data_IF_982826845390
#
_entry.id   IF_982826845390
#
_cell.length_a   1.000
_cell.length_b   1.000
_cell.length_c   1.000
_cell.angle_alpha   90.00
_cell.angle_beta   90.00
_cell.angle_gamma   90.00
#
_symmetry.space_group_name_H-M   'P 1'
#
loop_
_entity.id
_entity.type
_entity.pdbx_description
1 polymer ?
#
# COMPACT_ATOMS: atom_id res chain seq x y z
N UNK A 1 -17.20 12.73 -8.88
CA UNK A 1 -17.01 11.55 -9.06
C UNK A 1 -15.19 11.61 -7.90
N UNK A 2 -15.31 11.18 -6.98
CA UNK A 2 -13.94 11.55 -6.35
C UNK A 2 -13.02 10.55 -7.16
N UNK A 3 -11.15 10.62 -6.91
CA UNK A 3 -10.53 10.09 -7.73
C UNK A 3 -10.37 8.84 -6.76
N UNK A 4 -10.67 8.33 -6.05
CA UNK A 4 -10.79 6.98 -5.20
C UNK A 4 -11.54 6.22 -5.95
N UNK A 5 -12.96 6.56 -6.44
CA UNK A 5 -13.91 6.20 -7.27
C UNK A 5 -13.82 5.78 -8.43
N UNK A 6 -12.82 6.25 -9.19
CA UNK A 6 -11.92 6.06 -10.67
C UNK A 6 -11.33 4.64 -10.11
N UNK A 7 -10.59 4.77 -9.36
CA UNK A 7 -9.51 3.58 -9.19
C UNK A 7 -10.25 2.43 -8.70
N UNK A 8 -11.41 2.08 -8.20
CA UNK A 8 -12.18 1.51 -8.08
C UNK A 8 -12.75 0.72 -9.19
N UNK A 9 -13.59 1.83 -10.07
CA UNK A 9 -14.31 1.43 -10.99
C UNK A 9 -13.23 0.98 -12.15
N UNK A 10 -12.07 1.39 -11.99
CA UNK A 10 -10.52 0.90 -13.23
C UNK A 10 -10.37 -0.31 -12.99
N UNK A 11 -10.36 -1.21 -11.32
CA UNK A 11 -9.91 -1.98 -10.73
C UNK A 11 -11.41 -2.94 -11.66
N UNK A 12 -12.54 -2.58 -10.79
CA UNK A 12 -13.47 -3.75 -12.03
C UNK A 12 -13.69 -3.86 -13.65
N UNK A 13 -13.49 -2.36 -13.99
CA UNK A 13 -12.73 -2.56 -15.67
C UNK A 13 -11.68 -3.60 -16.05
N UNK A 14 -10.89 -3.57 -14.98
CA UNK A 14 -9.88 -4.61 -15.60
C UNK A 14 -10.21 -5.99 -14.92
N UNK A 15 -10.90 -6.57 -13.71
CA UNK A 15 -11.43 -7.63 -13.42
C UNK A 15 -12.78 -8.07 -14.71
N UNK A 16 -13.08 -7.28 -15.17
CA UNK A 16 -14.43 -7.47 -16.00
C UNK A 16 -13.25 -8.13 -17.77
N UNK A 17 -12.38 -7.41 -17.59
CA UNK A 17 -11.54 -8.46 -18.71
C UNK A 17 -10.64 -9.54 -18.30
N UNK A 18 -10.95 -10.17 -17.45
CA UNK A 18 -10.68 -11.32 -16.31
C UNK A 18 -9.31 -11.57 -16.29
N UNK A 19 -8.19 -10.36 -16.15
CA UNK A 19 -7.15 -10.33 -15.65
C UNK A 19 -7.35 -10.62 -13.86
N UNK A 20 -6.67 -11.12 -13.58
CA UNK A 20 -6.48 -11.45 -12.01
C UNK A 20 -5.45 -10.27 -11.26
N UNK A 21 -6.27 -9.50 -10.08
CA UNK A 21 -5.67 -8.71 -9.22
C UNK A 21 -5.81 -9.15 -8.23
N UNK A 22 -3.64 -9.72 -7.98
CA UNK A 22 -3.30 -10.43 -6.49
C UNK A 22 -3.18 -9.64 -5.66
N UNK A 23 -3.00 -8.37 -6.26
CA UNK A 23 -2.50 -7.15 -5.23
C UNK A 23 -2.43 -5.90 -5.11
N UNK A 24 -3.61 -4.79 -4.33
CA UNK A 24 -3.62 -3.44 -4.70
C UNK A 24 -2.32 -2.53 -4.00
N UNK A 25 -1.66 -1.83 -4.38
CA UNK A 25 -0.93 -1.30 -4.13
C UNK A 25 -1.29 0.42 -4.45
N UNK A 26 -1.12 1.16 -3.39
CA UNK A 26 -1.08 2.87 -3.91
C UNK A 26 -0.46 3.47 -2.81
N UNK A 27 -0.50 5.00 -3.25
CA UNK A 27 0.41 5.79 -2.43
C UNK A 27 -0.98 6.57 -1.14
N UNK A 28 -0.81 7.64 -0.31
CA UNK A 28 -1.38 8.41 0.85
C UNK A 28 -2.57 8.90 -0.10
N UNK A 29 -2.64 8.95 -1.38
CA UNK A 29 -3.34 10.07 -2.07
C UNK A 29 -4.70 9.28 -2.15
N UNK A 30 -4.46 7.91 -2.44
CA UNK A 30 -5.58 7.22 -2.35
C UNK A 30 -5.96 6.05 -0.75
N UNK A 31 -4.59 5.77 -0.25
CA UNK A 31 -4.76 5.20 1.15
C UNK A 31 -5.37 5.96 2.16
N UNK A 32 -5.27 7.22 2.25
CA UNK A 32 -5.92 7.99 3.35
C UNK A 32 -7.63 7.82 3.42
N UNK A 33 -8.06 7.77 1.68
CA UNK A 33 -9.26 7.51 1.61
C UNK A 33 -9.84 6.36 2.41
N UNK A 34 -10.41 6.05 3.30
CA UNK A 34 -11.15 5.06 3.84
C UNK A 34 -12.31 4.53 3.34
N UNK A 35 -12.82 5.11 2.61
CA UNK A 35 -14.00 4.81 1.51
C UNK A 35 -13.30 3.75 0.47
N UNK A 36 -11.86 3.99 -0.02
CA UNK A 36 -11.02 3.50 -0.96
C UNK A 36 -10.62 2.14 -0.26
N UNK A 37 -10.58 2.26 1.03
CA UNK A 37 -9.73 0.82 1.39
C UNK A 37 -10.91 -0.01 1.97
N UNK A 38 -11.91 0.52 2.20
CA UNK A 38 -13.46 0.07 2.35
C UNK A 38 -13.12 -0.92 1.00
N UNK A 39 -13.77 0.00 0.21
CA UNK A 39 -14.07 -0.49 -1.56
C UNK A 39 -13.67 -2.14 -1.68
N UNK A 40 -11.85 -1.62 -1.70
CA UNK A 40 -10.95 -2.90 -1.58
C UNK A 40 -11.16 -4.08 -0.99
N UNK A 41 -11.70 -3.50 0.44
CA UNK A 41 -12.15 -5.19 1.60
C UNK A 41 -13.48 -5.78 0.93
N UNK A 42 -14.43 -5.12 0.36
CA UNK A 42 -15.90 -4.98 -0.11
C UNK A 42 -15.64 -6.14 -1.43
N UNK A 43 -14.14 -6.09 -2.15
CA UNK A 43 -14.34 -6.70 -3.80
C UNK A 43 -13.19 -8.02 -3.13
N UNK A 44 -13.05 -8.34 -1.56
CA UNK A 44 -11.76 -9.09 -1.58
C UNK A 44 -10.59 -9.00 -1.98
N UNK A 45 -9.96 -7.87 -2.41
CA UNK A 45 -8.70 -7.70 -2.18
C UNK A 45 -7.48 -7.48 -1.38
N UNK A 46 -6.26 -7.93 -1.67
CA UNK A 46 -5.13 -7.80 -0.80
C UNK A 46 -4.48 -6.72 -0.88
N UNK A 47 -4.46 -5.57 -0.58
CA UNK A 47 -3.52 -4.60 -0.38
C UNK A 47 -2.74 -4.08 0.41
N UNK A 48 -1.62 -3.23 0.24
CA UNK A 48 -0.76 -2.09 0.82
C UNK A 48 -0.51 -1.09 0.24
N UNK A 49 -1.29 -0.20 1.12
CA UNK A 49 -1.71 1.51 0.71
C UNK A 49 -0.48 2.45 1.53
N UNK A 50 -0.19 2.80 0.79
CA UNK A 50 0.44 4.26 1.81
C UNK A 50 -0.87 5.34 2.01
N UNK A 51 -0.37 5.49 3.44
CA UNK A 51 -1.30 6.12 4.31
C UNK A 51 -0.83 7.54 5.26
N UNK A 52 -0.91 8.44 5.66
CA UNK A 52 -0.70 9.15 6.98
C UNK A 52 -0.64 9.03 8.03
N UNK A 53 0.28 9.77 8.74
CA UNK A 53 1.06 9.24 9.71
C UNK A 53 -0.09 9.57 10.77
N UNK A 54 -0.87 10.18 10.49
CA UNK A 54 -1.99 10.80 11.47
C UNK A 54 -3.51 10.03 11.70
N UNK A 55 -3.28 9.02 10.57
CA UNK A 55 -4.82 8.05 10.73
C UNK A 55 -4.65 7.90 12.25
N UNK A 56 -5.48 7.39 13.46
CA UNK A 56 -5.54 6.87 14.33
C UNK A 56 -5.60 5.09 14.28
N UNK A 57 -5.46 4.49 15.53
CA UNK A 57 -5.85 3.28 15.55
C UNK A 57 -6.10 2.86 17.18
N UNK A 58 -6.39 1.56 17.01
CA UNK A 58 -6.04 0.99 18.53
C UNK A 58 -4.83 0.21 18.50
N UNK A 59 -4.59 -0.65 19.62
CA UNK A 59 -3.63 -1.69 19.40
C UNK A 59 -4.35 -2.96 18.99
N UNK A 60 -3.69 -3.79 18.62
CA UNK A 60 -4.12 -5.05 18.09
C UNK A 60 -5.04 -6.60 19.59
N UNK A 61 -4.76 -6.15 20.26
CA UNK A 61 -4.86 -6.55 21.37
C UNK A 61 -5.89 -6.17 22.21
N UNK A 62 -6.20 -4.73 21.78
CA UNK A 62 -7.34 -3.91 22.62
C UNK A 62 -8.48 -4.15 22.27
N UNK A 63 -9.79 -4.56 22.76
CA UNK A 63 -11.04 -4.61 22.69
C UNK A 63 -12.47 -3.86 23.51
N UNK A 64 -13.04 -3.93 23.10
CA UNK A 64 -14.40 -3.12 23.36
C UNK A 64 -14.75 -3.50 24.08
N UNK A 65 -15.20 -2.72 25.21
CA UNK A 65 -15.91 -3.33 26.65
C UNK A 65 -17.53 -2.69 26.10
N UNK A 66 -18.10 -3.56 27.09
CA UNK A 66 -19.39 -3.01 27.79
C UNK A 66 -19.11 -1.55 29.16
N UNK A 67 -19.41 -0.29 29.00
CA UNK A 67 -19.37 -0.18 30.21
C UNK A 67 -20.24 -0.45 31.45
N UNK A 68 -20.11 -0.21 32.59
CA UNK A 68 -21.22 -0.56 33.58
C UNK A 68 -22.32 -0.12 33.36
N UNK A 69 -23.84 -0.46 33.51
CA UNK A 69 -24.86 -0.04 33.24
C UNK A 69 -25.55 0.57 34.87
N UNK A 70 -25.79 2.03 34.69
CA UNK A 70 -26.06 2.33 35.96
C UNK A 70 -27.34 2.39 36.04
N UNK A 71 -28.33 1.55 35.56
CA UNK A 71 -29.73 1.32 36.22
C UNK A 71 -31.03 2.14 34.69
N UNK A 72 -30.29 3.11 34.14
CA UNK A 72 -31.23 4.15 33.87
C UNK A 72 -31.01 4.82 31.93
N UNK A 73 -31.50 4.49 31.86
CA UNK A 73 -31.97 4.26 30.19
C UNK A 73 -31.25 3.46 29.12
N UNK A 74 -30.85 3.68 27.91
CA UNK A 74 -30.38 2.16 27.01
C UNK A 74 -29.28 2.18 27.54
N UNK A 75 -29.11 0.49 27.81
CA UNK A 75 -27.61 -0.07 27.97
C UNK A 75 -26.06 0.27 27.07
N UNK A 76 -25.32 0.76 27.83
CA UNK A 76 -24.49 1.62 27.04
C UNK A 76 -23.52 0.87 25.81
N UNK A 77 -23.58 1.10 24.52
CA UNK A 77 -22.85 0.47 23.16
C UNK A 77 -21.02 0.41 23.97
N UNK A 78 -20.75 -1.15 23.45
CA UNK A 78 -19.48 -1.25 23.36
C UNK A 78 -18.87 -0.73 22.80
N UNK A 79 -17.26 -0.16 23.35
CA UNK A 79 -16.67 0.89 23.35
C UNK A 79 -15.20 0.50 23.42
N UNK A 80 -14.21 0.69 22.89
CA UNK A 80 -12.82 1.28 23.32
C UNK A 80 -12.56 1.79 24.34
N UNK A 81 -12.37 1.33 25.49
CA UNK A 81 -11.49 1.72 27.23
C UNK A 81 -10.59 3.23 26.83
N UNK A 82 -9.79 2.99 25.89
CA UNK A 82 -8.45 3.59 26.05
C UNK A 82 -8.95 4.73 24.12
N UNK A 83 -8.46 5.93 24.35
CA UNK A 83 -8.68 6.52 23.36
C UNK A 83 -7.63 6.10 21.92
N UNK A 84 -8.31 6.08 20.72
CA UNK A 84 -7.35 5.67 19.57
C UNK A 84 -5.98 6.65 19.38
N UNK A 85 -4.93 5.82 19.34
CA UNK A 85 -3.43 6.85 19.12
C UNK A 85 -3.54 7.36 17.49
N UNK A 86 -2.08 8.11 17.19
CA UNK A 86 -1.69 8.06 16.26
C UNK A 86 -1.03 6.75 15.34
N UNK A 87 -0.80 6.55 14.38
CA UNK A 87 -0.21 5.42 13.71
C UNK A 87 1.40 5.86 14.09
N UNK A 88 1.29 6.89 14.13
CA UNK A 88 3.06 7.33 14.51
C UNK A 88 2.91 7.40 15.64
N UNK A 89 2.03 7.20 16.97
CA UNK A 89 2.19 7.29 18.22
C UNK A 89 2.26 5.46 18.04
N UNK A 90 1.67 5.14 18.01
CA UNK A 90 1.31 3.82 17.83
C UNK A 90 3.31 3.20 17.52
N UNK A 91 3.74 3.59 16.63
CA UNK A 91 5.36 3.32 16.06
C UNK A 91 6.27 3.47 16.63
N UNK A 92 6.21 4.68 17.21
CA UNK A 92 6.99 5.53 18.29
C UNK A 92 6.92 4.94 19.63
N UNK A 93 5.88 4.35 20.43
CA UNK A 93 5.93 3.57 21.71
C UNK A 93 6.38 1.96 21.23
N UNK A 94 6.38 1.43 20.04
CA UNK A 94 6.88 0.30 20.13
C UNK A 94 8.43 0.62 19.93
N UNK A 95 8.85 1.86 19.40
CA UNK A 95 10.23 1.97 19.72
C UNK A 95 11.07 1.77 18.60
N UNK A 96 12.46 2.19 18.71
CA UNK A 96 13.15 1.86 17.37
C UNK A 96 13.78 0.23 17.71
N UNK A 97 13.77 -0.21 18.77
CA UNK A 97 14.39 -1.60 18.53
C UNK A 97 13.36 -2.28 18.04
N UNK A 98 11.91 -2.08 17.94
CA UNK A 98 11.42 -2.96 17.13
C UNK A 98 11.59 -2.72 15.80
N UNK A 99 12.42 -1.38 15.34
CA UNK A 99 12.85 -1.42 13.78
C UNK A 99 13.94 -2.59 13.29
N UNK A 100 13.20 -3.56 12.42
CA UNK A 100 14.23 -4.28 12.11
C UNK A 100 15.11 -4.20 10.49
N UNK A 101 15.88 -4.16 10.22
CA UNK A 101 16.52 -4.05 8.61
C UNK A 101 15.92 -5.16 7.61
N UNK A 102 15.53 -4.81 6.79
CA UNK A 102 15.17 -5.16 5.48
C UNK A 102 15.74 -4.46 4.17
N UNK A 103 16.24 -5.91 3.78
CA UNK A 103 16.45 -5.05 2.30
C UNK A 103 15.54 -5.99 0.70
N UNK A 104 14.83 -5.21 0.05
CA UNK A 104 13.97 -5.24 -0.54
C UNK A 104 14.05 -5.76 -2.10
N UNK A 105 15.44 -4.67 -2.52
CA UNK A 105 15.31 -5.27 -4.21
C UNK A 105 16.57 -4.73 -4.32
N UNK A 106 17.38 -5.08 -5.46
CA UNK A 106 18.84 -4.42 -5.96
C UNK A 106 18.27 -3.28 -6.51
N UNK A 107 18.77 -1.98 -6.21
CA UNK A 107 18.92 -0.66 -6.86
C UNK A 107 19.49 -0.60 -8.38
N UNK A 108 19.50 0.12 -8.91
CA UNK A 108 20.54 0.42 -9.92
C UNK A 108 21.42 1.15 -10.20
N UNK A 109 22.19 1.69 -8.75
CA UNK A 109 23.46 1.97 -9.22
C UNK A 109 24.31 0.61 -8.36
N UNK A 110 25.86 0.71 -9.00
CA UNK A 110 26.93 0.29 -8.92
C UNK A 110 27.33 -0.24 -6.80
N UNK A 111 27.63 -1.03 -6.86
CA UNK A 111 27.22 -1.53 -5.08
C UNK A 111 27.88 -2.84 -5.06
N UNK A 112 28.50 -3.58 -3.91
CA UNK A 112 29.54 -4.37 -3.23
C UNK A 112 28.42 -5.48 -3.42
N UNK A 113 27.39 -5.80 -3.49
CA UNK A 113 26.53 -6.75 -3.68
C UNK A 113 27.39 -8.19 -5.07
N UNK A 114 26.35 -9.48 -4.57
CA UNK A 114 26.68 -10.49 -6.05
C UNK A 114 26.96 -9.92 -7.37
N UNK A 115 25.64 -9.14 -7.35
CA UNK A 115 25.64 -8.94 -8.47
C UNK A 115 25.88 -7.55 -9.42
N UNK A 116 27.00 -6.94 -8.16
CA UNK A 116 27.69 -5.65 -8.50
C UNK A 116 26.70 -4.42 -8.30
N UNK A 117 25.09 -4.48 -7.78
CA UNK A 117 24.37 -3.44 -7.71
C UNK A 117 24.13 -2.80 -6.10
N UNK A 118 24.15 -1.90 -5.55
CA UNK A 118 23.53 -1.48 -4.55
C UNK A 118 22.26 -2.00 -3.56
N UNK A 119 22.44 -2.80 -3.02
CA UNK A 119 21.17 -2.86 -2.61
C UNK A 119 20.12 -1.99 -1.68
N UNK A 120 18.84 -1.66 -1.84
CA UNK A 120 18.17 -1.20 -1.20
C UNK A 120 17.57 -1.26 0.38
N UNK A 121 17.95 -0.78 1.11
CA UNK A 121 17.45 -1.28 2.71
C UNK A 121 17.38 0.22 3.27
N UNK A 122 16.84 -0.41 4.64
CA UNK A 122 15.99 0.44 5.28
C UNK A 122 15.54 -0.23 6.94
N UNK A 123 14.93 0.54 7.59
CA UNK A 123 14.89 -0.13 8.87
C UNK A 123 12.79 0.03 9.28
N UNK A 124 12.24 -1.16 9.17
CA UNK A 124 10.94 -1.28 9.49
C UNK A 124 10.21 -1.56 10.57
N UNK A 125 9.23 -1.26 11.10
CA UNK A 125 8.15 -1.64 12.45
C UNK A 125 7.00 -2.29 10.93
N UNK A 126 7.04 -3.01 11.81
CA UNK A 126 5.68 -3.63 11.46
C UNK A 126 4.52 -4.21 12.73
N UNK A 127 3.21 -3.48 12.83
CA UNK A 127 2.64 -3.97 14.00
C UNK A 127 0.93 -4.48 13.39
N UNK A 128 0.72 -5.23 14.34
CA UNK A 128 -0.93 -4.87 14.50
C UNK A 128 -1.61 -4.22 14.75
N UNK A 129 -2.60 -3.64 14.05
CA UNK A 129 -3.41 -2.37 14.95
C UNK A 129 -4.87 -2.59 14.33
N UNK A 130 -5.54 -2.24 14.54
CA UNK A 130 -7.24 -1.91 14.78
C UNK A 130 -7.16 -0.65 14.20
N UNK A 131 -7.83 -0.18 12.84
CA UNK A 131 -8.11 1.13 12.33
C UNK A 131 -9.16 2.34 13.23
N UNK A 132 -9.04 2.96 13.70
CA UNK A 132 -9.93 3.61 14.48
C UNK A 132 -10.89 4.99 13.70
N UNK A 133 -10.49 5.06 12.64
CA UNK A 133 -10.92 6.60 12.08
C UNK A 133 -12.76 6.11 11.42
N UNK A 134 -13.22 7.24 11.40
CA UNK A 134 -14.82 7.62 11.58
C UNK A 134 -15.46 6.41 10.54
N UNK A 135 -15.00 6.66 9.63
CA UNK A 135 -15.33 5.60 8.28
C UNK A 135 -14.73 4.55 8.36
N UNK A 136 -13.79 3.60 9.25
CA UNK A 136 -13.90 2.41 9.46
C UNK A 136 -14.55 2.15 10.12
N UNK A 137 -15.45 2.88 11.59
CA UNK A 137 -16.35 2.65 12.28
C UNK A 137 -17.87 2.16 11.65
N UNK A 138 -17.97 3.41 10.39
CA UNK A 138 -19.42 3.19 10.19
C UNK A 138 -19.31 1.87 8.85
N UNK A 139 -17.88 1.54 8.44
CA UNK A 139 -18.05 0.32 7.62
C UNK A 139 -17.93 -1.27 8.30
N UNK A 140 -17.86 -1.25 9.52
CA UNK A 140 -17.56 -2.52 10.52
C UNK A 140 -19.21 -2.94 10.98
N UNK A 141 -19.40 -4.19 10.53
CA UNK A 141 -20.34 -4.54 10.89
C UNK A 141 -19.55 -5.18 13.07
N UNK A 142 -20.46 -4.66 13.49
CA UNK A 142 -20.33 -4.61 15.28
C UNK A 142 -19.08 -3.71 15.51
N UNK A 143 -18.97 -4.31 17.12
CA UNK A 143 -18.17 -2.72 18.02
C UNK A 143 -16.61 -3.20 17.74
N UNK A 144 -16.24 -4.39 17.42
CA UNK A 144 -14.68 -4.77 17.16
C UNK A 144 -14.51 -4.29 15.55
N UNK A 145 -13.68 -3.09 15.76
CA UNK A 145 -12.36 -3.13 14.49
C UNK A 145 -11.87 -3.60 13.82
N UNK A 146 -11.62 -4.17 12.56
CA UNK A 146 -11.06 -4.99 12.14
C UNK A 146 -10.06 -5.00 12.06
N UNK A 147 -8.66 -5.94 12.90
CA UNK A 147 -7.06 -5.84 12.29
C UNK A 147 -6.42 -5.52 11.13
N UNK A 148 -5.50 -5.06 11.05
CA UNK A 148 -4.53 -4.62 9.73
C UNK A 148 -2.87 -4.46 10.25
N UNK A 149 -2.71 -4.77 9.14
CA UNK A 149 -1.24 -4.51 9.43
C UNK A 149 -0.70 -2.94 9.21
N UNK A 150 -0.12 -2.28 10.37
CA UNK A 150 0.71 -1.20 10.29
C UNK A 150 2.09 -1.55 9.92
N UNK A 151 2.47 -1.01 8.52
CA UNK A 151 4.05 -0.87 8.17
C UNK A 151 4.43 0.34 8.41
N UNK A 152 5.67 0.47 9.04
CA UNK A 152 6.38 2.11 9.32
C UNK A 152 7.83 1.89 8.83
N UNK A 153 8.36 2.40 7.74
CA UNK A 153 9.87 2.63 7.51
C UNK A 153 10.34 3.90 8.68
N UNK A 154 11.43 3.49 9.52
CA UNK A 154 11.98 4.23 10.51
C UNK A 154 13.65 3.95 9.77
N UNK A 155 14.06 4.50 9.15
CA UNK A 155 15.39 4.48 8.89
C UNK A 155 16.43 5.13 9.70
N UNK A 156 17.46 4.02 10.05
CA UNK A 156 18.68 4.83 11.20
C UNK A 156 18.56 6.31 11.07
N UNK A 157 19.12 6.74 10.29
CA UNK A 157 19.11 8.39 10.31
C UNK A 157 18.17 9.10 10.70
N UNK A 158 16.92 8.94 10.66
CA UNK A 158 15.71 9.66 10.95
C UNK A 158 15.71 9.61 12.32
N UNK A 159 14.85 10.57 13.26
CA UNK A 159 15.01 10.80 14.75
C UNK A 159 13.29 9.99 14.64
N UNK A 160 12.42 9.96 13.50
CA UNK A 160 11.08 9.27 13.74
C UNK A 160 10.80 8.54 12.01
N UNK A 161 9.63 7.73 12.32
CA UNK A 161 9.43 6.98 11.12
C UNK A 161 8.92 8.09 9.84
N UNK A 162 9.16 8.00 8.57
CA UNK A 162 9.34 8.70 7.53
C UNK A 162 7.84 8.53 6.47
N UNK A 163 7.55 7.24 6.67
CA UNK A 163 6.49 6.56 5.49
C UNK A 163 5.80 5.39 6.28
N UNK A 164 4.70 5.56 6.06
CA UNK A 164 3.64 4.29 6.54
C UNK A 164 2.88 3.52 5.46
N UNK A 165 2.44 2.70 5.99
CA UNK A 165 1.46 1.66 5.13
C UNK A 165 0.69 0.55 6.05
N UNK A 166 -1.14 0.75 5.39
CA UNK A 166 -1.89 -0.49 5.74
C UNK A 166 -2.24 -1.11 4.96
N UNK A 167 -2.26 -2.60 5.29
CA UNK A 167 -2.55 -3.78 4.84
C UNK A 167 -3.49 -4.75 5.15
N UNK A 168 -3.89 -5.38 4.58
CA UNK A 168 -5.07 -6.11 4.98
C UNK A 168 -4.39 -7.67 4.89
N UNK A 169 -3.03 -7.80 4.15
CA UNK A 169 -2.48 -9.12 4.07
C UNK A 169 -2.79 -9.99 5.40
N UNK A 170 -2.57 -11.38 4.92
CA UNK A 170 -2.27 -12.36 6.11
C UNK A 170 -1.50 -12.14 7.48
N UNK A 171 -1.68 -12.81 8.88
CA UNK A 171 -1.25 -11.91 9.88
C UNK A 171 0.19 -12.69 9.59
N UNK A 172 0.39 -14.09 9.37
CA UNK A 172 1.41 -14.84 9.30
C UNK A 172 2.80 -14.34 7.80
N UNK A 173 2.46 -13.32 7.48
CA UNK A 173 3.41 -12.54 6.42
C UNK A 173 4.27 -12.25 6.78
N UNK A 174 5.57 -12.88 6.09
CA UNK A 174 7.09 -12.25 6.51
C UNK A 174 7.14 -10.91 6.88
N UNK A 175 7.63 -10.02 7.21
CA UNK A 175 8.34 -8.35 7.53
C UNK A 175 9.20 -7.95 5.63
N UNK A 176 9.84 -9.05 5.80
CA UNK A 176 10.13 -8.58 4.47
C UNK A 176 9.80 -8.61 2.80
N UNK A 177 8.74 -9.40 3.14
CA UNK A 177 7.29 -10.07 2.01
C UNK A 177 6.39 -8.85 1.76
N UNK A 178 6.14 -8.15 3.50
CA UNK A 178 5.08 -7.07 3.24
C UNK A 178 5.94 -5.94 2.68
N UNK A 179 7.11 -5.24 3.09
CA UNK A 179 7.94 -4.64 2.85
C UNK A 179 8.28 -4.61 1.19
N UNK A 180 8.43 -5.65 0.58
CA UNK A 180 8.95 -5.84 -0.65
C UNK A 180 7.55 -5.55 -1.82
N UNK A 181 6.03 -5.82 -1.03
CA UNK A 181 5.29 -5.74 -1.70
C UNK A 181 4.57 -4.08 -1.59
N UNK A 182 5.25 -3.63 -0.07
CA UNK A 182 4.44 -1.79 0.27
C UNK A 182 5.41 -1.18 -1.06
N UNK A 183 6.64 -1.39 -1.23
CA UNK A 183 7.83 -1.03 -2.25
C UNK A 183 7.51 -1.11 -3.50
N UNK A 184 6.61 -1.99 -4.15
CA UNK A 184 6.05 -2.07 -5.19
C UNK A 184 5.33 -0.92 -6.03
N UNK A 185 5.11 -0.22 -4.94
CA UNK A 185 4.88 1.23 -5.72
C UNK A 185 5.88 2.09 -6.09
N UNK A 186 7.03 1.94 -6.20
CA UNK A 186 8.51 2.78 -7.07
C UNK A 186 7.90 2.33 -8.14
N UNK A 187 7.45 1.25 -8.60
CA UNK A 187 7.45 0.57 -9.63
C UNK A 187 6.61 1.22 -10.92
N UNK A 188 5.57 1.92 -10.64
CA UNK A 188 4.18 2.76 -11.00
C UNK A 188 5.43 4.37 -11.18
N UNK A 189 6.16 4.61 -10.44
CA UNK A 189 7.28 5.85 -10.74
C UNK A 189 8.09 5.73 -12.00
N UNK A 190 8.93 4.11 -11.90
CA UNK A 190 9.35 3.90 -12.91
C UNK A 190 9.06 3.57 -14.07
N UNK A 191 7.90 3.07 -14.14
CA UNK A 191 6.97 3.06 -15.70
C UNK A 191 6.71 4.28 -16.21
N UNK A 192 6.42 5.02 -15.52
CA UNK A 192 5.49 6.49 -15.52
C UNK A 192 7.00 7.10 -16.48
N UNK A 193 8.13 7.20 -15.65
CA UNK A 193 9.00 7.53 -16.01
C UNK A 193 9.41 7.01 -17.76
N UNK A 194 9.45 6.21 -17.74
CA UNK A 194 9.78 5.27 -18.96
C UNK A 194 8.95 5.47 -20.28
N UNK A 195 7.50 6.04 -19.64
CA UNK A 195 6.53 6.14 -20.45
C UNK A 195 6.56 7.68 -21.23
N UNK A 196 7.19 8.32 -20.50
CA UNK A 196 6.99 10.04 -20.69
C UNK A 196 8.50 10.15 -21.28
N UNK A 197 9.98 9.82 -20.69
CA UNK A 197 10.69 10.21 -21.19
C UNK A 197 11.16 9.49 -22.52
N UNK A 198 11.13 7.98 -22.65
CA UNK A 198 11.74 7.09 -23.79
C UNK A 198 10.75 6.84 -24.80
N UNK A 199 9.21 6.89 -24.68
CA UNK A 199 8.19 6.61 -25.52
C UNK A 199 7.24 7.47 -25.79
N UNK A 200 7.07 9.02 -24.91
CA UNK A 200 6.87 10.16 -25.57
C UNK A 200 5.57 10.43 -24.86
N UNK A 201 5.37 9.83 -23.91
CA UNK A 201 3.33 10.22 -23.38
C UNK A 201 3.34 11.67 -23.19
N UNK A 202 4.62 12.53 -22.84
CA UNK A 202 4.53 13.48 -22.90
C UNK A 202 4.48 14.47 -23.92
N UNK A 203 4.52 13.84 -25.28
CA UNK A 203 5.03 14.64 -26.83
C UNK A 203 3.90 14.80 -27.29
N UNK A 204 2.81 14.55 -27.35
CA UNK A 204 1.43 14.62 -27.81
C UNK A 204 0.97 16.12 -27.91
N UNK A 205 1.12 16.74 -29.55
CA UNK A 205 0.75 18.39 -29.93
C UNK A 205 -0.26 18.29 -30.10
N UNK A 206 -1.40 17.28 -30.67
CA UNK A 206 -2.60 17.76 -30.83
C UNK A 206 -3.43 17.98 -30.46
N UNK A 207 -4.56 18.21 -30.79
CA UNK A 207 -5.85 18.96 -30.11
C UNK A 207 -7.04 18.31 -29.76
N UNK A 208 -7.36 16.95 -30.34
CA UNK A 208 -8.76 16.36 -30.39
C UNK A 208 -8.18 15.02 -29.27
N UNK A 209 -9.86 14.66 -28.53
CA UNK A 209 -9.80 13.56 -27.66
C UNK A 209 -9.00 12.36 -28.47
N UNK A 210 -9.68 12.11 -29.18
CA UNK A 210 -9.86 11.17 -30.08
C UNK A 210 -8.43 10.88 -30.41
N UNK A 211 -7.78 11.89 -31.03
CA UNK A 211 -5.71 11.81 -31.29
C UNK A 211 -5.03 11.81 -29.87
N UNK A 212 -5.71 12.12 -28.75
CA UNK A 212 -4.86 11.78 -27.33
C UNK A 212 -4.60 10.81 -27.16
N UNK A 213 -6.41 10.22 -27.32
CA UNK A 213 -6.48 8.68 -26.84
C UNK A 213 -5.78 7.46 -27.53
N UNK A 214 -5.02 7.72 -28.92
CA UNK A 214 -5.14 6.99 -29.75
C UNK A 214 -3.31 6.91 -29.64
N UNK A 215 -2.93 8.30 -29.09
CA UNK A 215 -1.23 8.55 -28.92
C UNK A 215 -1.42 7.39 -27.55
N UNK A 216 -1.88 7.71 -26.14
CA UNK A 216 -1.70 7.18 -25.09
C UNK A 216 -1.93 5.38 -25.32
N UNK A 217 -2.57 4.63 -26.06
CA UNK A 217 -3.19 3.55 -26.26
C UNK A 217 -1.41 3.32 -26.90
N UNK A 218 -1.15 4.09 -27.94
CA UNK A 218 0.08 3.37 -28.70
C UNK A 218 1.40 3.35 -27.62
N UNK A 219 1.58 4.51 -27.13
CA UNK A 219 2.30 4.36 -25.77
C UNK A 219 2.31 3.49 -24.80
N UNK A 220 1.19 2.88 -24.56
CA UNK A 220 1.05 2.29 -23.74
C UNK A 220 1.33 0.52 -24.46
N UNK A 221 0.98 0.52 -25.13
CA UNK A 221 1.14 -1.20 -25.99
C UNK A 221 2.77 -0.85 -26.23
N UNK A 222 3.38 0.05 -26.88
CA UNK A 222 4.76 0.01 -26.56
C UNK A 222 5.18 -0.21 -25.76
N UNK A 223 5.15 0.27 -23.98
CA UNK A 223 5.66 -0.12 -23.13
C UNK A 223 5.29 -1.43 -22.48
N UNK A 224 4.33 -1.95 -23.19
CA UNK A 224 3.76 -3.69 -23.03
C UNK A 224 4.68 -4.28 -23.67
N UNK A 225 5.32 -4.07 -24.85
CA UNK A 225 6.31 -4.94 -25.73
C UNK A 225 7.46 -4.60 -25.41
N UNK A 226 7.86 -3.63 -24.66
CA UNK A 226 9.07 -3.40 -23.82
C UNK A 226 9.35 -4.01 -22.68
N UNK A 227 8.28 -4.28 -21.83
CA UNK A 227 8.48 -4.90 -20.94
C UNK A 227 8.25 -6.36 -20.67
N UNK A 228 7.35 -6.72 -21.85
CA UNK A 228 7.32 -8.43 -22.47
C UNK A 228 8.69 -8.84 -22.69
N UNK A 229 9.29 -7.71 -23.34
CA UNK A 229 10.83 -8.21 -23.79
C UNK A 229 11.92 -8.83 -22.99
N UNK A 230 11.75 -7.27 -21.86
CA UNK A 230 12.40 -7.23 -20.85
C UNK A 230 12.60 -8.81 -19.82
N UNK A 231 11.66 -9.02 -19.46
CA UNK A 231 10.53 -10.40 -19.00
C UNK A 231 11.11 -11.80 -19.28
N UNK A 232 10.90 -11.61 -21.18
CA UNK A 232 11.48 -12.97 -21.91
C UNK A 232 13.40 -13.33 -21.89
N UNK A 233 13.83 -11.54 -21.61
CA UNK A 233 15.22 -11.88 -21.87
C UNK A 233 16.07 -11.87 -20.62
N UNK A 234 15.19 -11.82 -19.14
CA UNK A 234 15.69 -11.55 -17.65
C UNK A 234 15.82 -13.60 -17.40
N UNK A 235 17.14 -13.25 -17.42
CA UNK A 235 18.15 -14.96 -17.47
C UNK A 235 17.69 -15.57 -15.65
N UNK A 236 16.91 -16.33 -15.76
CA UNK A 236 16.32 -17.37 -15.48
C UNK A 236 16.81 -19.13 -15.95
N UNK A 237 16.73 -18.38 -17.55
CA UNK A 237 17.10 -19.83 -18.11
C UNK A 237 18.57 -19.83 -19.06
N UNK A 238 19.55 -19.25 -18.45
CA UNK A 238 20.90 -19.01 -18.93
C UNK A 238 21.71 -20.05 -17.95
N UNK A 239 20.97 -20.76 -17.52
CA UNK A 239 21.81 -21.88 -16.29
C UNK A 239 21.49 -22.94 -16.11
N UNK A 240 21.17 -23.81 -17.37
CA UNK A 240 20.59 -25.11 -18.16
C UNK A 240 21.56 -25.10 -19.51
N UNK A 241 22.86 -24.89 -19.55
CA UNK A 241 23.77 -25.35 -20.63
C UNK A 241 25.38 -25.75 -20.44
#
# INVERSE_FOLDING_TARGET
MEKWQLALDMIDETRSWGIDIPLVVADAGYGDATAFRHGLEERKLPYAVGISSRHTAHPADARPVQPAYAGSGRPPAMQYPEPAQTMKDLVTAAGRAAARAVSWREGSRPGKSVSGFKRMHSRFVALRVRPAGRGVRQSTDGPELPERWLLAEWPATEPEPVQFWLSNLPSGMPLATLVRLAKLRWRIEHDYREMKQALGLAHFEGRTWNGWHHHVTLVSAAHAFCTLQRLAQDPKDAAEE
#
